data_IF_349698969380
#
_entry.id   IF_349698969380
#
_cell.length_a   1.000
_cell.length_b   1.000
_cell.length_c   1.000
_cell.angle_alpha   90.00
_cell.angle_beta   90.00
_cell.angle_gamma   90.00
#
_symmetry.space_group_name_H-M   'P 1'
#
loop_
_entity.id
_entity.type
_entity.pdbx_description
1 polymer ?
#
# COMPACT_ATOMS: atom_id res chain seq x y z
N UNK A 1 -18.44 42.44 -15.27
CA UNK A 1 -18.87 40.83 -14.35
C UNK A 1 -18.19 39.88 -14.56
N UNK A 2 -16.88 39.71 -13.72
CA UNK A 2 -15.96 38.54 -14.38
C UNK A 2 -16.53 37.33 -14.34
N UNK A 3 -16.41 36.34 -15.29
CA UNK A 3 -16.50 34.81 -15.20
C UNK A 3 -15.61 34.17 -14.32
N UNK A 4 -16.80 33.68 -13.06
CA UNK A 4 -16.64 33.09 -11.64
C UNK A 4 -16.83 31.75 -11.82
N UNK A 5 -16.73 31.03 -13.47
CA UNK A 5 -16.03 29.44 -13.36
C UNK A 5 -14.74 29.34 -13.99
N UNK A 6 -13.51 29.42 -13.79
CA UNK A 6 -12.25 28.83 -13.63
C UNK A 6 -12.19 27.56 -13.12
N UNK A 7 -12.82 26.66 -13.86
CA UNK A 7 -12.92 25.43 -13.45
C UNK A 7 -12.21 24.86 -12.36
N UNK A 8 -11.90 24.48 -11.00
CA UNK A 8 -11.09 24.43 -10.36
C UNK A 8 -11.26 22.82 -10.41
N UNK A 9 -10.53 21.70 -9.87
CA UNK A 9 -10.12 20.62 -10.01
C UNK A 9 -11.37 20.08 -8.42
N UNK A 10 -11.92 19.56 -8.56
CA UNK A 10 -12.66 19.23 -7.39
C UNK A 10 -12.41 19.36 -5.62
N UNK A 11 -12.56 19.43 -5.46
CA UNK A 11 -12.10 19.75 -3.42
C UNK A 11 -12.76 18.26 -2.92
N UNK A 12 -11.59 17.33 -2.49
CA UNK A 12 -11.44 16.20 -2.24
C UNK A 12 -12.51 16.07 -1.04
N UNK A 13 -12.76 16.94 -0.32
CA UNK A 13 -13.88 16.70 0.62
C UNK A 13 -15.13 16.81 0.54
N UNK A 14 -15.36 17.50 -0.74
CA UNK A 14 -16.88 17.98 -1.58
C UNK A 14 -17.17 16.57 -1.91
N UNK A 15 -16.77 15.24 -2.43
CA UNK A 15 -17.43 13.91 -2.88
C UNK A 15 -18.38 13.66 -2.41
N UNK A 16 -19.56 13.34 -3.79
CA UNK A 16 -20.60 12.62 -3.31
C UNK A 16 -20.62 11.33 -3.80
N UNK A 17 -20.90 10.16 -3.15
CA UNK A 17 -21.39 8.88 -3.38
C UNK A 17 -22.73 8.90 -3.84
N UNK A 18 -22.64 7.75 -4.62
CA UNK A 18 -24.33 7.41 -4.84
C UNK A 18 -25.12 6.99 -3.24
N UNK A 19 -26.40 6.82 -3.18
CA UNK A 19 -26.85 6.54 -1.89
C UNK A 19 -27.05 5.00 -1.44
N UNK A 20 -26.40 4.28 -2.93
CA UNK A 20 -26.08 2.68 -2.54
C UNK A 20 -25.11 2.29 -2.00
N UNK A 21 -24.08 3.50 -1.83
CA UNK A 21 -22.43 3.59 -1.04
C UNK A 21 -22.55 4.37 0.61
N UNK A 22 -23.64 4.74 0.79
CA UNK A 22 -24.05 5.48 2.28
C UNK A 22 -22.97 4.37 3.56
N UNK A 23 -22.47 5.00 3.92
CA UNK A 23 -21.37 3.92 4.86
C UNK A 23 -19.96 3.84 4.36
N UNK A 24 -19.75 3.53 3.51
CA UNK A 24 -18.77 2.67 2.67
C UNK A 24 -17.30 3.13 3.34
N UNK A 25 -17.00 4.43 3.94
CA UNK A 25 -16.43 4.79 4.55
C UNK A 25 -16.02 3.73 5.57
N UNK A 26 -16.97 3.24 6.31
CA UNK A 26 -16.84 2.08 7.40
C UNK A 26 -15.63 0.99 7.35
N UNK A 27 -15.57 0.34 5.95
CA UNK A 27 -14.92 -0.54 5.69
C UNK A 27 -13.58 -0.14 5.50
N UNK A 28 -12.89 1.04 5.45
CA UNK A 28 -11.35 1.87 5.24
C UNK A 28 -10.95 2.05 6.87
N UNK A 29 -9.70 2.02 7.06
CA UNK A 29 -9.40 3.17 8.31
C UNK A 29 -9.28 4.11 8.07
N UNK A 30 -9.50 4.57 9.05
CA UNK A 30 -9.70 6.47 8.93
C UNK A 30 -8.66 7.36 8.46
N UNK A 31 -7.52 6.57 8.17
CA UNK A 31 -6.28 7.16 7.79
C UNK A 31 -6.30 7.03 6.44
N UNK A 32 -7.15 6.27 6.18
CA UNK A 32 -7.14 5.65 4.34
C UNK A 32 -8.40 6.98 4.05
N UNK A 33 -9.05 7.35 4.40
CA UNK A 33 -10.06 8.82 4.41
C UNK A 33 -9.69 10.28 4.27
N UNK A 34 -10.11 10.79 3.97
CA UNK A 34 -10.32 12.49 3.80
C UNK A 34 -10.76 12.67 4.93
N UNK A 35 -10.34 13.82 5.46
CA UNK A 35 -10.41 14.14 6.90
C UNK A 35 -9.91 15.71 7.67
N UNK A 36 -10.77 16.19 7.99
CA UNK A 36 -10.87 17.80 8.09
C UNK A 36 -9.82 17.54 9.30
N UNK A 37 -9.09 17.11 9.75
CA UNK A 37 -7.37 17.24 10.75
C UNK A 37 -6.45 17.67 9.66
N UNK A 38 -7.06 17.00 8.62
CA UNK A 38 -5.73 17.18 7.33
C UNK A 38 -6.21 18.22 6.11
N UNK A 39 -7.00 18.66 6.01
CA UNK A 39 -8.00 19.48 5.19
C UNK A 39 -7.05 20.60 4.27
N UNK A 40 -6.60 21.00 5.08
CA UNK A 40 -5.39 22.09 4.37
C UNK A 40 -4.64 21.74 3.29
N UNK A 41 -3.48 20.86 4.26
CA UNK A 41 -2.58 19.88 3.45
C UNK A 41 -3.36 18.89 2.17
N UNK A 42 -4.29 17.93 2.14
CA UNK A 42 -5.05 17.96 1.14
C UNK A 42 -5.84 18.58 -0.04
N UNK A 43 -6.25 19.43 0.75
CA UNK A 43 -6.75 20.87 -0.44
C UNK A 43 -5.31 21.20 -1.37
N UNK A 44 -4.26 21.12 -0.92
CA UNK A 44 -3.09 21.35 -1.50
C UNK A 44 -2.61 20.61 -2.55
N UNK A 45 -2.81 18.85 -2.60
CA UNK A 45 -2.42 17.89 -3.58
C UNK A 45 -3.25 17.77 -4.81
N UNK A 46 -2.64 17.62 -5.54
CA UNK A 46 -3.28 16.88 -6.78
C UNK A 46 -3.69 15.46 -6.72
N UNK A 47 -4.60 14.72 -6.41
CA UNK A 47 -5.34 13.73 -5.97
C UNK A 47 -5.82 13.05 -7.71
N UNK A 48 -5.54 12.21 -8.15
CA UNK A 48 -6.33 11.08 -9.23
C UNK A 48 -6.22 9.63 -8.54
N UNK A 49 -7.54 9.02 -9.43
CA UNK A 49 -7.88 8.04 -9.29
C UNK A 49 -6.34 7.16 -9.88
N UNK A 50 -6.11 5.66 -9.08
CA UNK A 50 -5.07 4.72 -9.45
C UNK A 50 -5.01 3.35 -9.94
N UNK A 51 -6.11 3.68 -11.40
CA UNK A 51 -6.13 3.33 -12.60
C UNK A 51 -5.36 1.90 -13.10
N UNK A 52 -3.73 2.53 -13.21
CA UNK A 52 -3.31 1.60 -13.27
C UNK A 52 -3.03 0.55 -12.58
N UNK A 53 -2.65 0.68 -11.14
CA UNK A 53 -2.48 -0.63 -10.18
C UNK A 53 -3.49 -0.79 -9.19
N UNK A 54 -5.34 -0.13 -9.14
CA UNK A 54 -6.35 -0.19 -8.53
C UNK A 54 -7.33 0.10 -9.44
N UNK A 55 -7.62 -0.44 -10.35
CA UNK A 55 -8.89 -0.29 -11.49
C UNK A 55 -10.78 -0.17 -10.96
N UNK A 56 -10.38 -1.24 -10.01
CA UNK A 56 -11.27 -1.92 -9.55
C UNK A 56 -11.68 -1.10 -8.22
N UNK A 57 -13.29 -1.97 -7.23
CA UNK A 57 -13.51 -1.37 -6.41
C UNK A 57 -12.89 -2.10 -5.39
N UNK A 58 -12.12 -1.52 -4.12
CA UNK A 58 -10.92 -1.76 -3.10
C UNK A 58 -11.97 -3.02 -2.54
N UNK A 59 -11.55 -4.20 -2.07
CA UNK A 59 -12.36 -4.75 -1.52
C UNK A 59 -11.35 -4.40 -0.36
N UNK A 60 -11.98 -4.40 1.39
CA UNK A 60 -11.73 -3.65 2.22
C UNK A 60 -9.75 -4.76 2.44
N UNK A 61 -10.29 -5.86 2.90
CA UNK A 61 -9.26 -7.20 3.30
C UNK A 61 -7.83 -7.03 2.20
N UNK A 62 -8.50 -6.38 0.58
CA UNK A 62 -7.29 -6.33 -0.34
C UNK A 62 -6.41 -4.89 0.20
N UNK A 63 -6.75 -3.74 0.93
CA UNK A 63 -6.31 -2.36 1.39
C UNK A 63 -4.93 -2.75 1.89
N UNK A 64 -4.69 -3.98 2.63
CA UNK A 64 -3.26 -4.48 2.96
C UNK A 64 -2.42 -4.00 1.63
N UNK A 65 -2.47 -4.87 1.19
CA UNK A 65 -1.47 -4.88 -0.12
C UNK A 65 -1.31 -2.97 -0.63
N UNK A 66 -1.85 -2.40 -0.87
CA UNK A 66 -1.84 -1.02 -1.11
C UNK A 66 -1.23 -0.25 0.04
N UNK A 67 -1.55 -0.27 1.22
CA UNK A 67 -0.66 0.06 2.41
C UNK A 67 0.56 -0.29 2.48
N UNK A 68 1.07 -1.68 2.21
CA UNK A 68 2.35 -2.32 1.83
C UNK A 68 3.19 -1.96 0.70
N UNK A 69 2.13 -1.29 -0.57
CA UNK A 69 3.05 -0.66 -1.42
C UNK A 69 2.79 0.79 -1.47
N UNK A 70 2.64 1.64 -0.90
CA UNK A 70 2.62 2.90 0.13
C UNK A 70 3.65 2.71 0.45
N UNK A 71 4.44 1.93 1.78
CA UNK A 71 5.03 1.93 2.60
C UNK A 71 6.82 2.14 2.10
N UNK A 72 6.52 0.84 0.82
CA UNK A 72 7.78 0.37 0.58
C UNK A 72 8.16 1.20 -0.47
N UNK A 73 7.36 1.58 -2.00
CA UNK A 73 7.41 3.19 -2.68
C UNK A 73 8.80 4.08 -1.95
N UNK A 74 7.47 4.40 -1.01
CA UNK A 74 8.11 5.79 0.04
C UNK A 74 9.58 5.16 0.49
N UNK A 75 9.60 4.21 0.74
CA UNK A 75 10.74 3.26 1.51
C UNK A 75 11.95 3.66 0.33
N UNK A 76 11.73 3.34 -0.85
CA UNK A 76 12.85 2.85 -1.83
C UNK A 76 13.04 4.15 -2.50
N UNK A 77 12.12 5.19 -2.82
CA UNK A 77 12.20 6.61 -3.12
C UNK A 77 13.46 7.51 -2.28
N UNK A 78 13.14 6.94 -0.94
CA UNK A 78 13.94 8.44 0.14
C UNK A 78 14.48 7.82 0.58
N UNK A 79 14.50 6.26 0.96
CA UNK A 79 15.79 5.92 2.17
C UNK A 79 16.93 4.72 1.53
N UNK A 80 16.16 3.96 0.41
CA UNK A 80 16.96 2.95 -0.70
C UNK A 80 17.87 2.91 -1.38
N UNK A 81 17.11 3.85 -2.55
CA UNK A 81 17.74 4.73 -4.15
C UNK A 81 18.09 6.06 -3.63
N UNK A 82 17.03 6.56 -3.07
CA UNK A 82 17.49 8.06 -2.39
C UNK A 82 17.01 8.89 -3.63
N UNK A 83 15.75 8.66 -4.18
CA UNK A 83 15.47 9.30 -6.10
C UNK A 83 15.07 10.90 -5.26
N UNK A 84 16.10 12.35 -5.93
CA UNK A 84 16.75 13.14 -5.44
C UNK A 84 15.03 13.49 -4.98
N UNK A 85 13.80 13.96 -5.94
CA UNK A 85 13.05 14.80 -5.82
C UNK A 85 11.98 14.04 -4.92
N UNK A 86 11.95 12.60 -5.15
CA UNK A 86 10.66 11.66 -4.65
C UNK A 86 10.50 11.93 -3.41
N UNK A 87 9.56 11.89 -2.64
CA UNK A 87 9.32 11.44 -1.34
C UNK A 87 8.31 10.42 -0.94
N UNK A 88 7.62 9.72 -2.12
CA UNK A 88 6.68 8.62 -2.49
C UNK A 88 5.05 9.28 -3.04
N UNK A 89 4.58 8.71 -2.17
CA UNK A 89 2.93 9.21 -2.09
C UNK A 89 2.23 9.53 -0.84
N UNK A 90 0.96 9.65 -1.13
CA UNK A 90 -0.40 9.37 -0.26
C UNK A 90 -1.52 8.84 -0.75
N UNK A 91 -1.91 7.87 -0.20
CA UNK A 91 -3.51 7.37 -0.60
C UNK A 91 -4.30 7.72 0.40
N UNK A 92 -5.88 7.80 -0.40
CA UNK A 92 -6.72 7.83 -0.02
C UNK A 92 -8.19 6.75 -0.64
N UNK A 93 -9.00 6.47 0.12
CA UNK A 93 -10.32 5.86 -0.58
C UNK A 93 -11.91 6.99 -0.64
N UNK A 94 -12.23 6.83 -1.91
CA UNK A 94 -13.30 7.74 -1.80
C UNK A 94 -14.46 6.65 -2.79
N UNK A 95 -15.32 6.52 -2.09
CA UNK A 95 -16.39 5.60 -2.89
C UNK A 95 -16.15 4.23 -3.49
N UNK A 96 -14.76 3.75 -2.62
CA UNK A 96 -14.41 2.17 -2.68
C UNK A 96 -13.14 2.39 -3.70
N UNK A 97 -12.93 3.64 -4.41
CA UNK A 97 -11.70 3.47 -5.15
C UNK A 97 -10.42 4.00 -4.59
N UNK A 98 -9.30 3.99 -5.16
CA UNK A 98 -8.20 4.65 -4.45
C UNK A 98 -7.82 5.79 -5.68
N UNK A 99 -7.40 6.82 -4.43
CA UNK A 99 -6.78 7.84 -5.13
C UNK A 99 -5.36 8.01 -4.25
N UNK A 100 -4.44 8.57 -5.24
CA UNK A 100 -3.01 8.72 -4.54
C UNK A 100 -2.69 10.13 -5.35
N UNK A 101 -1.98 10.60 -4.30
CA UNK A 101 -1.10 12.02 -4.71
C UNK A 101 0.60 11.98 -4.43
N UNK A 102 1.42 12.41 -5.02
CA UNK A 102 2.77 12.42 -5.00
C UNK A 102 3.18 13.33 -3.49
N UNK A 103 4.04 13.04 -2.80
CA UNK A 103 4.54 13.86 -2.00
C UNK A 103 5.23 14.94 -2.36
N UNK A 104 5.24 16.33 -2.39
CA UNK A 104 5.86 17.64 -2.89
C UNK A 104 7.30 17.13 -2.58
N UNK A 105 8.06 17.77 -3.44
CA UNK A 105 9.84 17.48 -2.84
C UNK A 105 10.61 18.02 -1.83
N UNK A 106 11.39 17.64 -1.21
CA UNK A 106 12.24 17.97 0.10
C UNK A 106 12.65 19.35 0.00
N UNK A 107 13.25 20.02 0.78
CA UNK A 107 13.99 21.35 0.56
C UNK A 107 15.64 20.66 -0.08
N UNK A 108 16.40 21.45 -0.62
CA UNK A 108 16.97 21.49 -1.58
C UNK A 108 18.42 20.15 -1.16
N UNK A 109 18.90 21.30 0.11
CA UNK A 109 19.79 20.50 0.98
C UNK A 109 19.69 18.91 1.06
N UNK A 110 19.00 18.79 1.45
CA UNK A 110 18.03 17.16 1.15
C UNK A 110 17.90 16.57 -0.12
N UNK A 111 17.87 16.89 -1.41
CA UNK A 111 17.80 16.42 -2.46
C UNK A 111 19.39 16.42 -2.61
N UNK A 112 19.83 17.30 -2.14
CA UNK A 112 21.55 17.65 -2.32
C UNK A 112 22.23 15.94 -1.97
N UNK A 113 21.78 15.47 -0.88
CA UNK A 113 22.34 14.46 0.02
C UNK A 113 21.79 13.20 -0.35
N UNK A 114 20.46 13.23 -1.30
CA UNK A 114 20.28 12.40 -1.73
C UNK A 114 20.87 11.88 -3.08
N UNK A 115 21.16 13.24 -3.74
CA UNK A 115 21.44 12.65 -5.56
C UNK A 115 22.95 12.02 -5.27
N UNK A 116 23.90 12.32 -3.79
CA UNK A 116 25.14 11.85 -3.83
C UNK A 116 24.99 9.89 -3.40
N UNK A 117 23.70 9.89 -2.79
CA UNK A 117 23.36 8.10 -2.77
C UNK A 117 22.73 7.38 -3.88
N UNK A 118 22.31 8.46 -4.42
CA UNK A 118 21.34 7.59 -5.50
C UNK A 118 22.54 7.58 -7.14
N UNK A 119 22.93 8.64 -6.64
CA UNK A 119 24.27 8.30 -7.68
C UNK A 119 24.82 6.62 -7.72
N UNK A 120 25.68 6.58 -6.80
CA UNK A 120 26.24 5.56 -6.10
C UNK A 120 25.31 4.50 -6.33
N UNK A 121 24.22 4.31 -5.62
CA UNK A 121 23.46 3.18 -5.75
C UNK A 121 22.75 2.49 -7.21
N UNK A 122 21.92 3.71 -7.62
CA UNK A 122 21.14 3.38 -8.99
C UNK A 122 22.33 3.06 -10.02
N UNK A 123 23.50 3.58 -10.21
CA UNK A 123 23.96 2.72 -11.11
C UNK A 123 24.81 1.58 -11.14
N UNK A 124 25.22 1.25 -9.77
CA UNK A 124 25.58 -0.16 -9.50
C UNK A 124 24.35 -1.16 -10.01
N UNK A 125 22.90 -1.06 -9.60
CA UNK A 125 21.63 -2.24 -9.93
C UNK A 125 21.73 -2.37 -11.36
N UNK A 126 22.04 -1.05 -12.13
CA UNK A 126 22.04 -1.05 -13.57
C UNK A 126 22.92 -1.56 -14.03
N UNK A 127 23.97 -1.59 -13.53
CA UNK A 127 25.08 -2.65 -14.13
C UNK A 127 25.15 -3.51 -14.00
N UNK A 128 24.63 -4.29 -12.97
CA UNK A 128 24.54 -5.50 -12.33
C UNK A 128 23.42 -6.04 -12.38
N UNK A 129 22.57 -5.33 -13.45
CA UNK A 129 20.82 -5.99 -13.56
C UNK A 129 20.72 -7.48 -13.76
N UNK A 130 21.50 -8.21 -14.34
CA UNK A 130 20.98 -9.86 -14.79
C UNK A 130 21.71 -10.01 -13.55
N UNK A 131 22.72 -9.98 -13.12
CA UNK A 131 23.08 -10.92 -11.93
C UNK A 131 22.12 -10.63 -10.75
N UNK A 132 21.71 -9.31 -10.78
CA UNK A 132 20.49 -8.99 -8.99
C UNK A 132 19.19 -9.36 -9.31
N UNK A 133 18.55 -9.56 -11.07
CA UNK A 133 17.42 -10.05 -11.38
C UNK A 133 17.67 -11.71 -11.40
N UNK A 134 18.46 -12.48 -11.58
CA UNK A 134 18.87 -13.96 -11.41
C UNK A 134 18.75 -14.31 -10.03
N UNK A 135 19.19 -13.71 -9.35
CA UNK A 135 19.18 -13.57 -7.79
C UNK A 135 17.96 -13.68 -7.01
N UNK A 136 17.29 -12.32 -7.72
CA UNK A 136 15.49 -11.56 -7.45
C UNK A 136 14.57 -12.92 -7.59
N UNK A 137 15.06 -13.35 -8.68
CA UNK A 137 13.79 -14.33 -9.61
C UNK A 137 14.37 -15.94 -9.08
N UNK A 138 14.97 -16.25 -8.39
CA UNK A 138 15.72 -17.37 -8.00
C UNK A 138 15.15 -17.52 -6.56
N UNK A 139 15.27 -16.59 -5.75
CA UNK A 139 14.56 -16.41 -4.21
C UNK A 139 13.08 -16.42 -4.28
N UNK A 140 12.45 -15.78 -5.59
CA UNK A 140 11.06 -15.32 -5.85
C UNK A 140 10.31 -16.80 -6.23
N UNK A 141 10.86 -17.78 -7.21
CA UNK A 141 10.43 -18.63 -7.63
C UNK A 141 10.23 -19.71 -5.97
N UNK A 142 11.30 -19.98 -5.44
CA UNK A 142 11.52 -20.21 -4.11
C UNK A 142 10.40 -20.03 -3.39
N UNK A 143 9.68 -18.65 -2.87
CA UNK A 143 8.59 -18.29 -2.33
C UNK A 143 7.14 -18.88 -3.19
N UNK A 144 7.20 -18.96 -4.18
CA UNK A 144 6.21 -19.02 -5.05
C UNK A 144 5.69 -20.52 -4.88
N UNK A 145 6.67 -21.54 -4.80
CA UNK A 145 6.71 -22.73 -4.31
C UNK A 145 6.20 -23.31 -2.88
N UNK A 146 6.59 -22.43 -1.99
CA UNK A 146 6.46 -22.03 -0.84
C UNK A 146 4.92 -21.98 -0.65
N UNK A 147 4.50 -20.81 -0.99
CA UNK A 147 3.19 -20.76 -1.60
C UNK A 147 1.90 -21.86 -1.95
N UNK A 148 2.76 -22.19 -2.88
CA UNK A 148 1.74 -23.56 -4.31
C UNK A 148 1.82 -24.17 -2.63
N UNK A 149 2.58 -24.48 -1.80
CA UNK A 149 2.60 -25.53 -1.22
C UNK A 149 1.88 -25.64 0.09
N UNK A 150 1.24 -24.17 0.51
CA UNK A 150 0.18 -24.18 1.47
C UNK A 150 -0.86 -24.91 1.50
N UNK A 151 -1.50 -25.96 2.28
CA UNK A 151 -2.28 -26.54 2.36
C UNK A 151 -3.58 -26.03 3.32
N UNK A 152 -4.33 -25.35 2.41
CA UNK A 152 -6.11 -24.83 2.97
C UNK A 152 -6.92 -26.16 3.47
N UNK A 153 -7.17 -26.19 4.61
CA UNK A 153 -8.18 -27.24 4.76
C UNK A 153 -9.49 -26.98 4.67
N UNK A 154 -10.23 -27.75 3.50
CA UNK A 154 -11.55 -27.67 3.24
C UNK A 154 -12.44 -27.59 4.74
N UNK A 155 -12.26 -27.75 5.61
CA UNK A 155 -12.73 -28.03 6.70
C UNK A 155 -12.16 -28.12 8.20
N UNK A 156 -12.40 -27.33 8.71
CA UNK A 156 -11.32 -27.14 9.95
C UNK A 156 -11.70 -28.38 11.12
N UNK A 157 -10.98 -28.88 12.24
CA UNK A 157 -11.48 -29.94 12.76
C UNK A 157 -12.47 -29.37 13.87
N UNK A 158 -13.59 -30.15 13.96
CA UNK A 158 -15.11 -29.97 14.76
C UNK A 158 -14.78 -29.39 16.49
N UNK A 159 -13.65 -30.59 17.09
CA UNK A 159 -13.17 -30.11 18.18
C UNK A 159 -11.82 -30.19 17.73
N UNK A 160 -10.74 -29.76 18.56
CA UNK A 160 -9.40 -30.00 18.41
C UNK A 160 -8.92 -31.28 19.18
N UNK A 161 -7.97 -32.16 18.57
CA UNK A 161 -8.13 -33.40 18.93
C UNK A 161 -6.82 -33.18 20.62
N UNK A 162 -7.13 -34.20 21.29
CA UNK A 162 -7.22 -34.55 23.14
C UNK A 162 -5.50 -34.33 23.28
N UNK A 163 -4.98 -34.38 22.55
CA UNK A 163 -3.19 -34.49 23.06
C UNK A 163 -2.55 -33.08 22.63
N UNK A 164 -3.91 -32.00 22.17
CA UNK A 164 -3.52 -30.93 21.99
C UNK A 164 -4.14 -30.23 23.43
N UNK A 165 -5.27 -30.37 24.22
CA UNK A 165 -5.72 -30.22 25.20
C UNK A 165 -5.12 -30.56 26.56
N UNK A 166 -4.84 -31.86 26.49
CA UNK A 166 -4.32 -32.94 28.07
C UNK A 166 -2.98 -33.16 28.08
N UNK A 167 -2.27 -33.02 28.67
CA UNK A 167 -2.42 -32.52 30.26
C UNK A 167 -2.71 -30.95 30.45
N UNK A 168 -2.26 -30.27 29.00
CA UNK A 168 -2.29 -29.11 29.20
C UNK A 168 -2.59 -28.34 27.84
N UNK A 169 -3.26 -27.38 27.06
CA UNK A 169 -3.64 -26.69 25.98
C UNK A 169 -2.42 -26.07 25.87
N UNK A 170 -2.55 -26.10 24.07
CA UNK A 170 -1.71 -25.84 23.22
C UNK A 170 -1.52 -23.97 23.19
N UNK A 171 -2.55 -23.33 23.70
CA UNK A 171 -2.89 -22.13 23.42
C UNK A 171 -2.61 -21.83 21.93
N UNK A 172 -2.72 -22.55 20.67
CA UNK A 172 -2.87 -22.28 19.58
C UNK A 172 -3.41 -23.39 18.68
N UNK A 173 -4.18 -23.34 17.82
CA UNK A 173 -4.72 -24.44 17.24
C UNK A 173 -4.89 -24.30 15.45
N UNK A 174 -5.44 -24.74 14.81
CA UNK A 174 -5.46 -25.50 13.54
C UNK A 174 -5.75 -24.13 12.78
N UNK A 175 -6.50 -22.75 13.49
CA UNK A 175 -6.97 -21.45 12.29
C UNK A 175 -5.47 -20.60 12.86
N UNK A 176 -4.54 -20.92 14.01
CA UNK A 176 -3.40 -20.06 13.85
C UNK A 176 -2.33 -21.13 13.08
N UNK A 177 -2.18 -21.80 13.09
CA UNK A 177 -1.08 -22.97 12.21
C UNK A 177 -1.63 -22.80 9.83
N UNK A 178 -2.84 -22.23 10.11
CA UNK A 178 -3.21 -21.51 9.12
C UNK A 178 -3.05 -20.55 8.71
N UNK A 179 -2.84 -19.61 10.02
CA UNK A 179 -2.18 -17.73 9.27
C UNK A 179 -0.74 -18.00 9.45
N UNK A 180 0.07 -19.15 10.02
CA UNK A 180 1.46 -19.64 10.38
C UNK A 180 2.06 -20.19 8.55
N UNK A 181 1.01 -20.53 8.14
CA UNK A 181 1.83 -21.50 7.04
C UNK A 181 2.46 -20.98 5.84
#
# INVERSE_FOLDING_TARGET
MADQDTGRFPDPHEFEVPPELEGWEEMYPSHHLFSEDRAEWEKGQFWYQDKIHAPEPMPPLDLIFLEAWQISLSQYTTRVFCIPPAQGIAQRMVGCYMYICAIPPPPEEIIGEKAALFEKRVFYVFEHYDELWDKWLSKFKVLGQEMAAVKVPKELPKFVPEDQVIPAPTGYYASYDLIEA
#
